data_IF_229849234534
#
_entry.id   IF_229849234534
#
_cell.length_a   1.000
_cell.length_b   1.000
_cell.length_c   1.000
_cell.angle_alpha   90.00
_cell.angle_beta   90.00
_cell.angle_gamma   90.00
#
_symmetry.space_group_name_H-M   'P 1'
#
loop_
_entity.id
_entity.type
_entity.pdbx_description
1 polymer ?
#
# COMPACT_ATOMS: atom_id res chain seq x y z
N UNK A 1 -13.11 -64.51 45.92
CA UNK A 1 -13.66 -63.52 45.44
C UNK A 1 -12.79 -62.86 43.92
N UNK A 2 -13.27 -63.27 42.91
CA UNK A 2 -12.41 -63.37 41.62
C UNK A 2 -11.90 -61.65 40.97
N UNK A 3 -10.52 -61.73 40.51
CA UNK A 3 -10.25 -60.68 39.86
C UNK A 3 -9.60 -61.84 38.37
N UNK A 4 -10.19 -62.09 37.50
CA UNK A 4 -9.47 -62.50 36.70
C UNK A 4 -8.13 -61.83 35.73
N UNK A 5 -7.30 -62.78 35.68
CA UNK A 5 -6.22 -63.26 34.55
C UNK A 5 -6.62 -62.08 33.17
N UNK A 6 -5.77 -62.31 32.18
CA UNK A 6 -4.40 -63.12 32.55
C UNK A 6 -3.34 -62.24 31.08
N UNK A 7 -2.06 -62.55 30.86
CA UNK A 7 -0.73 -62.86 30.33
C UNK A 7 -1.34 -62.82 28.82
N UNK A 8 -0.17 -62.71 27.92
CA UNK A 8 0.66 -63.50 26.80
C UNK A 8 0.61 -62.15 25.98
N UNK A 9 1.96 -62.05 24.99
CA UNK A 9 3.07 -62.66 24.51
C UNK A 9 3.11 -62.98 23.77
N UNK A 10 3.89 -62.26 22.44
CA UNK A 10 4.16 -63.22 21.43
C UNK A 10 5.56 -62.68 20.75
N UNK A 11 6.71 -63.55 20.72
CA UNK A 11 8.01 -63.81 20.16
C UNK A 11 8.25 -63.78 18.51
N UNK A 12 9.31 -63.14 18.24
CA UNK A 12 9.87 -64.14 16.69
C UNK A 12 9.52 -63.74 15.18
N UNK A 13 10.89 -63.23 14.78
CA UNK A 13 11.60 -63.16 13.00
C UNK A 13 10.68 -64.68 12.13
N UNK A 14 10.73 -63.91 10.96
CA UNK A 14 10.69 -64.43 10.05
C UNK A 14 11.55 -64.20 8.75
N UNK A 15 12.28 -64.48 7.59
CA UNK A 15 13.19 -64.47 6.97
C UNK A 15 12.52 -63.58 5.32
N UNK A 16 13.52 -62.75 5.15
CA UNK A 16 13.65 -62.41 3.29
C UNK A 16 13.16 -62.97 2.70
N UNK A 17 12.19 -63.51 1.35
CA UNK A 17 12.95 -63.66 0.10
C UNK A 17 12.18 -62.97 -1.22
N UNK A 18 13.28 -62.70 -2.67
CA UNK A 18 13.01 -62.15 -3.21
C UNK A 18 11.88 -62.62 -4.30
N UNK A 19 11.47 -61.52 -5.19
CA UNK A 19 10.65 -61.82 -6.46
C UNK A 19 10.73 -60.00 -7.11
N UNK A 20 11.69 -60.72 -8.43
CA UNK A 20 12.17 -59.53 -9.44
C UNK A 20 10.88 -59.54 -10.01
N UNK A 21 10.18 -58.26 -10.33
CA UNK A 21 9.29 -58.33 -11.86
C UNK A 21 10.42 -57.29 -12.42
N UNK A 22 10.53 -57.93 -13.58
CA UNK A 22 11.18 -56.88 -14.85
C UNK A 22 10.25 -56.42 -15.37
N UNK A 23 9.22 -55.48 -15.82
CA UNK A 23 8.74 -55.15 -16.82
C UNK A 23 9.40 -53.81 -17.51
N UNK A 24 9.98 -54.33 -18.74
CA UNK A 24 10.66 -52.83 -19.82
C UNK A 24 9.37 -52.75 -20.13
N UNK A 25 9.90 -51.46 -21.34
CA UNK A 25 8.67 -50.58 -22.01
C UNK A 25 8.24 -50.03 -21.27
N UNK A 26 7.44 -48.51 -21.84
CA UNK A 26 7.98 -47.79 -22.61
C UNK A 26 7.90 -46.51 -22.57
N UNK A 27 9.32 -45.76 -22.22
CA UNK A 27 9.00 -44.11 -21.83
C UNK A 27 9.13 -43.76 -23.09
N UNK A 28 7.98 -43.48 -23.51
CA UNK A 28 7.48 -42.22 -24.27
C UNK A 28 7.60 -40.79 -23.69
N UNK A 29 8.68 -40.17 -23.62
CA UNK A 29 8.55 -38.99 -23.34
C UNK A 29 7.26 -38.20 -24.44
N UNK A 30 6.39 -38.22 -23.84
CA UNK A 30 5.80 -36.99 -24.70
C UNK A 30 5.74 -35.93 -24.19
N UNK A 31 6.61 -34.66 -24.87
CA UNK A 31 6.91 -33.23 -24.82
C UNK A 31 5.22 -32.86 -24.79
N UNK A 32 4.83 -33.31 -23.70
CA UNK A 32 3.58 -31.93 -23.79
C UNK A 32 3.69 -30.76 -23.65
N UNK A 33 4.47 -29.85 -25.20
CA UNK A 33 4.28 -28.31 -25.15
C UNK A 33 3.09 -27.73 -24.79
N UNK A 34 3.12 -27.18 -23.84
CA UNK A 34 2.79 -26.43 -22.82
C UNK A 34 2.16 -25.59 -24.12
N UNK A 35 0.33 -25.00 -23.88
CA UNK A 35 0.14 -24.03 -25.16
C UNK A 35 0.65 -22.88 -24.60
N UNK A 36 1.18 -22.44 -25.67
CA UNK A 36 1.54 -21.04 -25.41
C UNK A 36 0.51 -20.46 -25.68
N UNK A 37 -0.16 -19.75 -24.35
CA UNK A 37 -1.24 -18.45 -24.71
C UNK A 37 -0.38 -17.64 -25.06
N UNK A 38 -0.77 -17.47 -25.98
CA UNK A 38 -0.30 -16.26 -26.92
C UNK A 38 -0.94 -14.98 -26.02
N UNK A 39 -0.31 -14.08 -25.58
CA UNK A 39 -1.05 -13.16 -24.58
C UNK A 39 -0.95 -11.89 -25.81
N UNK A 40 -2.20 -11.66 -26.40
CA UNK A 40 -2.56 -11.09 -27.11
C UNK A 40 -1.66 -9.70 -26.93
N UNK A 41 -1.18 -9.11 -27.28
CA UNK A 41 -0.33 -8.02 -27.46
C UNK A 41 -1.17 -7.19 -27.19
N UNK A 42 -1.48 -6.21 -26.57
CA UNK A 42 -2.39 -5.31 -25.51
C UNK A 42 -2.04 -4.43 -27.33
N UNK A 43 -2.70 -3.33 -28.17
CA UNK A 43 -1.89 -2.71 -29.24
C UNK A 43 -1.50 -1.18 -28.15
N UNK A 44 -0.30 -1.37 -28.97
CA UNK A 44 0.49 -0.12 -28.20
C UNK A 44 0.37 1.40 -27.70
N UNK A 45 -0.50 1.47 -26.55
CA UNK A 45 -0.83 2.82 -26.35
C UNK A 45 0.01 3.84 -26.71
N UNK A 46 -0.68 4.61 -27.72
CA UNK A 46 0.06 5.92 -27.76
C UNK A 46 -0.35 7.10 -26.96
N UNK A 47 0.74 8.11 -26.51
CA UNK A 47 0.20 8.81 -25.74
C UNK A 47 1.18 10.01 -26.50
N UNK A 48 0.15 11.59 -26.30
CA UNK A 48 0.36 12.36 -26.54
C UNK A 48 0.93 13.32 -25.68
N UNK A 49 1.38 14.68 -25.22
CA UNK A 49 1.75 15.52 -24.43
C UNK A 49 -0.02 16.43 -25.12
N UNK A 50 -0.07 16.67 -23.45
CA UNK A 50 -1.92 17.89 -24.03
C UNK A 50 -0.47 19.15 -23.02
N UNK A 51 -0.26 19.97 -24.12
CA UNK A 51 0.44 20.98 -23.30
C UNK A 51 -0.68 21.89 -22.63
N UNK A 52 -0.43 22.70 -21.57
CA UNK A 52 -1.46 23.61 -20.69
C UNK A 52 -2.93 22.98 -20.36
N UNK A 53 -2.70 21.77 -20.24
CA UNK A 53 -3.90 21.18 -19.85
C UNK A 53 -4.87 21.92 -18.76
N UNK A 54 -4.44 22.15 -17.89
CA UNK A 54 -4.85 22.70 -16.67
C UNK A 54 -4.91 24.32 -16.97
N UNK A 55 -6.37 24.87 -17.09
CA UNK A 55 -6.78 25.85 -16.76
C UNK A 55 -6.86 26.77 -15.54
N UNK A 56 -6.02 27.00 -15.02
CA UNK A 56 -5.74 27.97 -13.68
C UNK A 56 -6.61 29.15 -13.61
N UNK A 57 -7.36 29.76 -12.50
CA UNK A 57 -8.54 30.62 -12.13
C UNK A 57 -6.87 31.87 -12.81
N UNK A 58 -7.85 32.81 -13.44
CA UNK A 58 -6.81 34.29 -13.99
C UNK A 58 -6.54 34.83 -12.42
N UNK A 59 -5.07 35.07 -12.91
CA UNK A 59 -4.21 35.67 -11.60
C UNK A 59 -3.44 34.12 -10.92
N UNK A 60 -3.66 32.95 -11.17
CA UNK A 60 -2.94 32.34 -10.28
C UNK A 60 -1.72 31.66 -11.32
N UNK A 61 -0.60 30.79 -10.60
CA UNK A 61 0.06 30.27 -11.28
C UNK A 61 0.72 28.96 -10.84
N UNK A 62 1.11 28.24 -11.63
CA UNK A 62 2.00 26.67 -10.87
C UNK A 62 2.92 27.24 -10.03
N UNK A 63 2.77 26.57 -8.81
CA UNK A 63 3.62 26.65 -7.84
C UNK A 63 4.52 25.48 -7.33
N UNK A 64 5.36 24.79 -6.15
CA UNK A 64 5.82 23.68 -6.01
C UNK A 64 4.45 22.69 -6.04
N UNK A 65 4.33 21.71 -6.75
CA UNK A 65 3.34 20.70 -6.76
C UNK A 65 4.34 19.22 -5.85
N UNK A 66 3.30 18.19 -5.15
CA UNK A 66 4.21 17.39 -5.09
C UNK A 66 3.38 16.03 -4.76
N UNK A 67 2.10 15.98 -5.46
CA UNK A 67 1.27 15.33 -5.57
C UNK A 67 0.01 15.42 -6.85
N UNK A 68 -0.43 14.23 -7.22
CA UNK A 68 -1.58 14.34 -8.25
C UNK A 68 -2.36 12.76 -7.89
N UNK A 69 -3.33 13.32 -7.91
CA UNK A 69 -4.53 11.75 -7.89
C UNK A 69 -5.56 11.79 -8.82
N UNK A 70 -6.60 11.07 -9.11
CA UNK A 70 -7.80 11.06 -9.77
C UNK A 70 -9.00 10.82 -9.08
N UNK A 71 -10.10 11.14 -8.84
CA UNK A 71 -11.29 10.30 -8.64
C UNK A 71 -12.09 9.62 -9.10
N UNK A 72 -12.98 8.40 -9.27
CA UNK A 72 -13.95 7.77 -9.88
C UNK A 72 -14.56 8.60 -10.79
N UNK A 73 -14.79 10.38 -10.50
CA UNK A 73 -15.46 11.13 -11.59
C UNK A 73 -14.56 11.37 -12.65
N UNK A 74 -13.11 10.90 -12.42
CA UNK A 74 -12.05 11.74 -13.57
C UNK A 74 -11.89 13.25 -13.14
N UNK A 75 -12.01 13.06 -11.76
CA UNK A 75 -11.34 15.06 -11.43
C UNK A 75 -10.37 14.28 -10.58
N UNK A 76 -9.36 15.05 -11.31
CA UNK A 76 -7.75 15.56 -10.65
C UNK A 76 -7.62 16.17 -9.73
N UNK A 77 -7.44 16.03 -8.45
CA UNK A 77 -6.43 16.46 -7.49
C UNK A 77 -4.83 16.43 -7.59
N UNK A 78 -4.55 17.56 -6.96
CA UNK A 78 -3.39 18.24 -7.22
C UNK A 78 -2.87 18.95 -5.73
N UNK A 79 -1.96 18.92 -5.39
CA UNK A 79 -1.07 19.41 -3.81
C UNK A 79 -0.28 20.31 -4.35
N UNK A 80 -0.57 21.49 -3.88
CA UNK A 80 0.17 23.00 -4.24
C UNK A 80 0.99 23.14 -2.67
N UNK A 81 2.33 23.01 -2.68
CA UNK A 81 2.91 23.47 -0.93
C UNK A 81 2.81 24.67 -1.01
N UNK A 82 3.10 25.83 -2.06
CA UNK A 82 2.51 27.19 -1.54
C UNK A 82 1.73 28.40 -2.28
N UNK A 83 1.20 28.97 -1.94
CA UNK A 83 0.35 28.33 -0.43
C UNK A 83 0.08 26.91 -0.96
N UNK A 84 0.15 26.45 0.50
CA UNK A 84 -0.66 24.75 0.37
C UNK A 84 -1.74 24.79 0.36
N UNK A 85 -2.52 24.27 -0.74
CA UNK A 85 -3.61 23.75 -0.91
C UNK A 85 -3.95 22.33 -2.19
N UNK A 86 -4.92 22.20 -1.54
CA UNK A 86 -5.04 20.94 -2.51
C UNK A 86 -6.40 21.55 -3.88
N UNK A 87 -5.82 21.25 -4.79
CA UNK A 87 -6.47 21.93 -6.21
C UNK A 87 -6.88 20.83 -6.82
N UNK A 88 -8.78 20.86 -7.40
CA UNK A 88 -9.14 20.12 -8.09
C UNK A 88 -9.81 20.50 -9.57
N UNK A 89 -9.43 19.69 -10.67
CA UNK A 89 -9.70 20.24 -11.62
C UNK A 89 -10.48 18.69 -13.18
N UNK A 90 -11.09 19.32 -13.71
CA UNK A 90 -12.27 18.39 -14.11
C UNK A 90 -11.31 17.60 -15.28
N UNK A 91 -11.57 16.46 -15.96
CA UNK A 91 -11.23 15.92 -16.70
C UNK A 91 -10.47 16.47 -17.75
N UNK A 92 -10.84 17.78 -18.29
CA UNK A 92 -10.54 18.59 -19.42
C UNK A 92 -9.50 19.72 -19.00
N UNK A 93 -9.22 19.40 -17.77
CA UNK A 93 -8.81 20.75 -16.94
C UNK A 93 -9.45 21.78 -16.46
N UNK A 94 -10.10 22.01 -16.40
CA UNK A 94 -11.14 23.36 -15.91
C UNK A 94 -10.78 22.62 -14.24
N UNK A 95 -10.23 24.39 -14.21
CA UNK A 95 -10.24 24.52 -12.79
C UNK A 95 -12.07 24.50 -11.91
N UNK A 96 -12.17 23.41 -11.02
CA UNK A 96 -13.47 23.34 -9.92
C UNK A 96 -13.38 24.13 -8.82
N UNK A 97 -12.51 24.13 -8.17
CA UNK A 97 -12.42 24.69 -6.77
C UNK A 97 -11.21 24.12 -6.08
N UNK A 98 -10.41 24.79 -4.93
CA UNK A 98 -9.44 24.78 -4.29
C UNK A 98 -9.74 24.38 -2.92
N UNK A 99 -9.09 23.59 -1.95
CA UNK A 99 -9.47 23.85 -0.62
C UNK A 99 -7.85 23.14 0.52
N UNK A 100 -8.17 23.30 1.78
CA UNK A 100 -7.13 22.72 2.71
C UNK A 100 -5.92 23.94 3.06
N UNK A 101 -6.13 25.38 2.71
CA UNK A 101 -5.35 26.26 2.96
C UNK A 101 -5.10 26.61 4.34
N UNK A 102 -4.34 26.83 5.05
CA UNK A 102 -3.78 26.94 6.19
C UNK A 102 -3.86 25.44 7.26
N UNK A 103 -4.43 24.18 6.76
CA UNK A 103 -4.37 22.89 6.86
C UNK A 103 -3.34 22.39 7.18
N UNK A 104 -2.29 22.57 5.87
CA UNK A 104 -0.73 21.73 5.99
C UNK A 104 0.60 23.02 6.24
N UNK A 105 1.57 22.14 6.90
CA UNK A 105 2.48 22.75 6.92
C UNK A 105 3.48 22.20 5.89
N UNK A 106 4.08 20.76 5.99
CA UNK A 106 4.84 19.98 5.02
C UNK A 106 4.45 18.99 4.05
N UNK A 107 3.30 18.97 3.38
CA UNK A 107 2.46 18.26 2.18
C UNK A 107 3.37 17.56 1.82
N UNK A 108 3.49 15.85 1.89
CA UNK A 108 4.41 15.10 1.35
C UNK A 108 3.77 14.82 0.00
N UNK A 109 2.58 13.64 0.40
CA UNK A 109 1.91 12.79 -0.91
C UNK A 109 0.15 13.28 -0.71
N UNK A 110 -0.42 13.47 -1.87
CA UNK A 110 -1.95 12.84 -2.00
C UNK A 110 -1.93 11.69 -2.80
N UNK A 111 -2.99 10.90 -1.81
CA UNK A 111 -3.89 9.84 -2.61
C UNK A 111 -5.00 10.12 -2.33
N UNK A 112 -5.96 9.33 -3.93
CA UNK A 112 -7.86 9.61 -3.64
C UNK A 112 -8.09 7.77 -3.32
N UNK A 113 -8.52 7.43 -2.15
CA UNK A 113 -9.00 6.06 -2.36
C UNK A 113 -9.92 6.11 -3.58
N UNK A 114 -10.66 4.40 -3.22
CA UNK A 114 -11.26 3.60 -4.05
C UNK A 114 -12.80 4.66 -3.88
N UNK A 115 -13.21 5.20 -2.57
CA UNK A 115 -14.21 5.67 -2.17
C UNK A 115 -14.58 7.42 -1.93
N UNK A 116 -13.35 7.67 -3.66
CA UNK A 116 -13.16 9.24 -3.68
C UNK A 116 -12.25 10.08 -1.78
N UNK A 117 -12.61 9.13 -1.56
CA UNK A 117 -11.72 10.24 -0.30
C UNK A 117 -10.21 10.44 -0.46
N UNK A 118 -10.20 12.20 -0.45
CA UNK A 118 -8.58 12.61 -0.41
C UNK A 118 -7.62 12.63 0.92
N UNK A 119 -6.74 11.48 0.52
CA UNK A 119 -5.52 11.81 1.70
C UNK A 119 -4.41 12.09 1.75
N UNK A 120 -3.75 12.90 2.87
CA UNK A 120 -2.49 14.16 2.56
C UNK A 120 -1.60 13.47 3.61
N UNK A 121 -0.18 12.99 3.06
CA UNK A 121 0.54 13.22 3.67
C UNK A 121 1.73 14.39 5.00
N UNK A 122 1.41 14.72 5.58
CA UNK A 122 2.25 15.70 5.76
C UNK A 122 3.36 15.63 7.14
N UNK A 123 4.53 15.83 6.65
CA UNK A 123 5.84 14.98 7.07
C UNK A 123 5.99 16.23 8.19
N UNK A 124 5.72 17.55 8.25
CA UNK A 124 5.95 18.35 9.02
C UNK A 124 5.13 18.38 10.57
N UNK A 125 3.92 17.91 10.21
CA UNK A 125 3.08 17.56 11.36
C UNK A 125 2.88 16.23 11.81
N UNK A 126 3.19 15.21 11.48
CA UNK A 126 3.67 13.95 11.53
C UNK A 126 2.34 13.48 11.45
N UNK A 127 1.56 13.89 10.28
CA UNK A 127 -0.13 13.55 10.18
C UNK A 127 -0.26 12.63 9.08
N UNK A 128 -1.23 11.86 8.95
CA UNK A 128 -1.84 11.47 7.60
C UNK A 128 -3.22 12.05 7.35
N UNK A 129 -3.82 12.23 6.70
CA UNK A 129 -5.24 13.19 7.19
C UNK A 129 -5.95 12.37 6.52
N UNK A 130 -7.56 12.09 6.09
CA UNK A 130 -8.31 11.32 5.15
C UNK A 130 -9.00 12.72 5.22
N UNK A 131 -9.98 13.12 4.12
CA UNK A 131 -10.30 13.98 3.92
C UNK A 131 -11.87 13.35 2.77
N UNK A 132 -13.06 13.98 2.97
CA UNK A 132 -13.91 13.83 1.70
C UNK A 132 -13.34 14.75 0.62
N UNK A 133 -13.88 14.48 -0.71
CA UNK A 133 -13.93 15.65 -2.22
C UNK A 133 -13.91 16.64 -1.78
N UNK A 134 -14.51 17.39 -0.75
CA UNK A 134 -14.93 19.02 -0.78
C UNK A 134 -14.32 19.30 0.50
N UNK A 135 -13.12 18.38 0.62
CA UNK A 135 -12.31 18.53 1.88
C UNK A 135 -12.41 18.97 3.68
N UNK A 136 -13.44 18.07 3.67
CA UNK A 136 -14.05 18.20 5.32
C UNK A 136 -13.13 16.82 5.76
N UNK A 137 -12.41 17.13 7.02
CA UNK A 137 -11.12 16.46 7.44
C UNK A 137 -12.13 14.95 8.49
N UNK A 138 -12.21 13.73 7.92
CA UNK A 138 -12.30 12.66 8.46
C UNK A 138 -11.97 11.76 9.13
N UNK A 139 -10.50 11.89 9.30
CA UNK A 139 -9.72 10.72 10.07
C UNK A 139 -8.44 11.22 10.02
N UNK A 140 -7.71 11.05 10.99
CA UNK A 140 -6.24 11.96 11.23
C UNK A 140 -5.12 10.20 12.15
N UNK A 141 -4.85 10.59 11.20
CA UNK A 141 -3.54 9.76 12.04
C UNK A 141 -2.15 9.91 12.48
N UNK A 142 -1.51 10.06 13.26
CA UNK A 142 -0.42 10.10 13.96
C UNK A 142 -1.21 11.73 14.89
N UNK A 143 -0.16 11.80 15.46
CA UNK A 143 -0.65 13.40 16.92
C UNK A 143 0.28 15.00 15.81
N UNK A 144 -0.36 15.87 15.69
CA UNK A 144 0.03 16.86 15.05
C UNK A 144 1.15 17.59 16.13
N UNK A 145 2.11 17.61 15.26
CA UNK A 145 3.52 18.54 15.81
C UNK A 145 4.31 16.94 16.39
N UNK A 146 3.49 16.14 16.79
CA UNK A 146 4.69 15.10 18.15
C UNK A 146 5.29 14.08 17.17
N UNK A 147 6.39 13.94 16.86
CA UNK A 147 7.03 13.01 16.17
C UNK A 147 7.09 11.71 17.36
N UNK A 148 6.86 10.39 16.68
CA UNK A 148 7.02 9.25 17.54
C UNK A 148 7.94 8.73 17.15
N UNK A 149 8.71 7.94 17.90
CA UNK A 149 9.80 6.63 18.42
C UNK A 149 9.12 5.78 16.90
N UNK A 150 10.47 4.74 16.46
CA UNK A 150 10.00 3.88 15.63
C UNK A 150 9.00 3.01 15.97
N UNK A 151 8.69 2.29 17.13
CA UNK A 151 8.14 1.78 17.83
C UNK A 151 6.31 2.05 18.37
N UNK A 152 6.39 3.46 18.14
CA UNK A 152 5.36 4.24 18.74
C UNK A 152 4.13 3.14 18.10
N UNK A 153 3.22 3.35 18.80
CA UNK A 153 1.70 2.85 18.44
C UNK A 153 0.29 3.89 18.38
N UNK A 154 1.31 5.36 18.08
CA UNK A 154 0.16 6.14 18.07
C UNK A 154 0.97 7.43 17.17
N UNK A 155 1.81 8.36 17.38
CA UNK A 155 2.83 8.69 16.70
C UNK A 155 3.42 8.61 15.74
N UNK A 156 3.34 9.58 14.20
CA UNK A 156 4.07 9.16 13.01
C UNK A 156 5.53 9.94 13.30
N UNK A 157 6.15 9.77 12.06
CA UNK A 157 7.59 11.08 12.58
C UNK A 157 7.93 10.59 10.75
N UNK A 158 7.39 12.23 10.51
CA UNK A 158 7.50 12.39 8.99
C UNK A 158 6.70 10.81 7.98
N UNK A 159 5.58 10.83 8.11
CA UNK A 159 4.49 9.66 7.00
C UNK A 159 5.47 10.45 5.24
N UNK A 160 5.64 9.68 4.49
CA UNK A 160 6.24 9.60 3.19
C UNK A 160 4.71 9.64 2.42
N UNK A 161 4.10 8.75 2.96
CA UNK A 161 2.79 8.34 1.66
C UNK A 161 2.09 7.23 2.47
N UNK A 162 1.02 7.04 1.83
CA UNK A 162 -0.03 6.01 2.64
C UNK A 162 -0.94 4.95 1.26
N UNK A 163 -1.51 3.37 1.49
CA UNK A 163 -2.04 2.94 0.25
C UNK A 163 -2.30 2.21 1.60
N UNK A 164 -3.49 1.57 0.51
CA UNK A 164 -4.99 0.49 1.21
C UNK A 164 -4.97 -0.16 0.36
N UNK A 165 -4.97 -1.46 1.20
CA UNK A 165 -5.67 -3.16 0.66
C UNK A 165 -7.11 -2.72 0.55
N UNK A 166 -7.53 -3.79 -0.44
CA UNK A 166 -8.37 -4.37 -0.67
C UNK A 166 -9.78 -4.11 0.49
N UNK A 167 -9.45 -5.09 1.66
CA UNK A 167 -10.50 -5.11 2.55
C UNK A 167 -10.51 -3.60 3.64
N UNK A 168 -9.64 -2.16 3.10
CA UNK A 168 -9.65 -0.87 3.55
C UNK A 168 -8.98 -0.91 4.33
N UNK A 169 -7.35 -1.34 5.12
CA UNK A 169 -7.04 -1.39 5.60
C UNK A 169 -5.59 -0.44 5.26
N UNK A 170 -5.00 0.48 5.94
CA UNK A 170 -4.39 1.28 5.40
C UNK A 170 -2.65 1.45 5.73
N UNK A 171 -2.19 1.45 4.88
CA UNK A 171 -0.44 1.03 5.33
C UNK A 171 0.16 2.24 5.08
N UNK A 172 1.25 3.08 6.05
CA UNK A 172 1.47 4.53 6.12
C UNK A 172 3.16 4.28 5.80
N UNK A 173 3.94 4.64 5.04
CA UNK A 173 5.36 4.41 4.92
C UNK A 173 5.50 6.01 5.75
N UNK A 174 6.37 5.01 6.95
CA UNK A 174 6.49 6.03 8.30
C UNK A 174 8.04 6.25 8.00
N UNK A 175 9.30 7.58 7.61
CA UNK A 175 10.13 7.38 7.11
C UNK A 175 11.05 8.63 6.55
N UNK A 176 10.39 9.76 6.58
CA UNK A 176 10.90 11.07 6.07
C UNK A 176 11.44 11.61 6.99
N UNK A 177 11.77 11.29 8.51
CA UNK A 177 12.37 11.86 9.21
C UNK A 177 13.49 11.06 10.21
N UNK A 178 13.44 9.98 11.39
CA UNK A 178 14.49 9.44 12.10
C UNK A 178 13.36 7.49 11.86
N UNK A 179 12.13 7.67 11.66
CA UNK A 179 11.74 6.17 11.52
C UNK A 179 12.28 5.93 10.38
N UNK A 180 11.95 3.94 10.46
CA UNK A 180 12.32 3.44 9.06
C UNK A 180 11.46 2.17 9.04
N UNK A 181 10.22 2.52 8.79
CA UNK A 181 8.50 1.44 9.40
C UNK A 181 7.80 1.85 7.76
N UNK A 182 6.71 0.90 7.56
CA UNK A 182 5.74 0.69 7.53
C UNK A 182 4.48 0.50 8.65
N UNK A 183 3.58 1.09 9.23
CA UNK A 183 2.87 1.29 9.54
C UNK A 183 1.47 0.70 9.34
N UNK A 184 0.91 -0.51 9.94
CA UNK A 184 -0.57 -1.26 9.23
C UNK A 184 -1.74 -0.12 10.39
N UNK A 185 -2.60 0.30 9.85
CA UNK A 185 -3.95 0.45 10.54
C UNK A 185 -5.32 0.23 10.23
N UNK A 186 -5.65 -0.62 10.54
CA UNK A 186 -7.26 -0.65 10.44
C UNK A 186 -8.05 -0.15 9.22
N UNK A 187 -9.34 -0.63 8.56
CA UNK A 187 -10.05 0.99 7.68
C UNK A 187 -10.48 1.71 8.98
N UNK A 188 -10.66 1.66 10.07
CA UNK A 188 -11.03 2.39 11.23
C UNK A 188 -9.89 3.58 11.68
N UNK A 189 -8.74 3.70 10.82
CA UNK A 189 -7.41 4.27 11.24
C UNK A 189 -7.09 3.37 13.08
N UNK A 190 -7.57 2.75 13.43
CA UNK A 190 -7.06 1.63 15.05
C UNK A 190 -5.60 0.83 14.56
N UNK A 191 -4.24 1.67 15.25
CA UNK A 191 -3.48 0.59 14.81
C UNK A 191 -3.26 -0.88 15.08
N UNK A 192 -2.68 -1.42 14.12
CA UNK A 192 -2.96 -2.63 13.95
C UNK A 192 -1.28 -3.28 14.30
N UNK A 193 -0.06 -2.90 13.49
CA UNK A 193 1.20 -3.42 13.81
C UNK A 193 2.05 -2.50 13.20
N UNK A 194 2.93 -2.70 12.54
CA UNK A 194 4.57 -1.85 12.02
C UNK A 194 5.20 -2.87 11.23
N UNK A 195 6.50 -3.18 10.24
CA UNK A 195 7.61 -3.80 10.00
C UNK A 195 8.58 -2.67 9.46
N UNK A 196 9.87 -3.02 9.77
CA UNK A 196 10.88 -2.40 9.50
C UNK A 196 11.92 -1.51 10.59
N UNK A 197 13.00 -1.27 10.71
CA UNK A 197 14.07 -1.03 11.50
C UNK A 197 15.17 -0.72 10.80
N UNK A 198 15.72 0.09 11.48
CA UNK A 198 16.54 1.10 10.69
C UNK A 198 18.31 -0.16 10.89
N UNK A 199 19.01 -0.22 10.38
CA UNK A 199 19.75 -1.48 10.15
C UNK A 199 21.27 -0.79 10.96
N UNK A 200 21.46 -1.32 11.70
CA UNK A 200 23.21 -0.72 12.48
C UNK A 200 24.03 -0.52 11.60
N UNK A 201 23.94 0.75 12.11
CA UNK A 201 25.59 1.49 11.48
C UNK A 201 26.84 0.55 11.24
N UNK A 202 27.44 0.34 10.21
CA UNK A 202 28.39 -0.84 10.21
C UNK A 202 29.43 0.40 10.74
N UNK A 203 29.98 -0.31 11.83
CA UNK A 203 31.33 0.63 12.17
C UNK A 203 32.58 0.46 11.28
N UNK A 204 33.14 1.67 11.04
CA UNK A 204 33.85 1.65 9.67
C UNK A 204 35.42 1.22 10.54
#
# INVERSE_FOLDING_TARGET
MSKSNPTQGLMMKSTSLFKLWLFALSLAAGLAAAPTQSALAQPARSYERVANWAKLAPGDSWQEMSGVDVDSRGNIYAFQRTPSRVMVFDARGKFLRSWGEGLFSAAHALRVDRHDNVWVTDKKLHQVMKFTRDGRLLMTLGTRGVAGANDSRVSLNGPADVAFAPNGDIFVADGESSNTRVVRYSKKGKFIGYWGQKAPRRAN
#
